data_IF_480660387945
#
_entry.id   IF_480660387945
#
_cell.length_a   1.000
_cell.length_b   1.000
_cell.length_c   1.000
_cell.angle_alpha   90.00
_cell.angle_beta   90.00
_cell.angle_gamma   90.00
#
_symmetry.space_group_name_H-M   'P 1'
#
loop_
_entity.id
_entity.type
_entity.pdbx_description
1 polymer ?
#
# COMPACT_ATOMS: atom_id res chain seq x y z
N UNK A 1 24.48 -37.24 1.57
CA UNK A 1 25.38 -36.17 1.57
C UNK A 1 24.40 -34.64 2.08
N UNK A 2 23.13 -34.58 2.07
CA UNK A 2 22.25 -33.29 2.49
C UNK A 2 23.00 -32.80 3.76
N UNK A 3 23.68 -33.26 4.75
CA UNK A 3 24.08 -32.62 5.50
C UNK A 3 25.56 -31.62 5.53
N UNK A 4 25.98 -31.89 5.25
CA UNK A 4 27.20 -31.36 4.24
C UNK A 4 26.83 -29.57 3.56
N UNK A 5 25.66 -30.07 2.41
CA UNK A 5 25.26 -28.91 1.85
C UNK A 5 24.28 -28.19 2.65
N UNK A 6 23.79 -28.50 3.52
CA UNK A 6 22.98 -27.65 4.10
C UNK A 6 23.84 -26.78 5.41
N UNK A 7 25.00 -27.29 5.48
CA UNK A 7 25.79 -26.28 6.45
C UNK A 7 27.05 -25.47 5.13
N UNK A 8 27.08 -25.62 4.16
CA UNK A 8 27.77 -24.65 3.37
C UNK A 8 26.81 -23.61 3.03
N UNK A 9 25.69 -23.63 2.74
CA UNK A 9 25.01 -22.99 2.19
C UNK A 9 23.73 -22.52 3.11
N UNK A 10 24.37 -21.54 4.10
CA UNK A 10 23.31 -21.04 5.59
C UNK A 10 22.76 -20.09 4.73
N UNK A 11 21.47 -20.83 4.66
CA UNK A 11 20.35 -20.77 4.14
C UNK A 11 19.67 -18.64 4.86
N UNK A 12 19.79 -17.95 3.86
CA UNK A 12 19.39 -16.80 4.58
C UNK A 12 18.06 -16.37 5.24
N UNK A 13 18.39 -16.35 6.79
CA UNK A 13 17.69 -16.18 7.28
C UNK A 13 16.49 -14.04 6.63
N UNK A 14 15.12 -14.52 6.53
CA UNK A 14 14.15 -13.66 6.29
C UNK A 14 14.27 -12.98 7.43
N UNK A 15 14.58 -11.68 7.06
CA UNK A 15 14.55 -10.23 7.82
C UNK A 15 12.78 -10.28 8.30
N UNK A 16 12.22 -10.88 9.26
CA UNK A 16 10.64 -10.62 9.81
C UNK A 16 10.35 -9.60 9.43
N UNK A 17 10.88 -8.36 9.71
CA UNK A 17 10.56 -6.74 9.42
C UNK A 17 10.04 -6.71 8.23
N UNK A 18 11.28 -6.98 7.35
CA UNK A 18 11.62 -6.67 5.36
C UNK A 18 10.75 -7.50 5.04
N UNK A 19 10.16 -8.46 5.23
CA UNK A 19 8.66 -9.27 4.74
C UNK A 19 7.44 -8.88 5.19
N UNK A 20 7.20 -8.79 6.25
CA UNK A 20 6.15 -7.90 6.91
C UNK A 20 5.94 -6.35 5.87
N UNK A 21 6.93 -5.98 6.06
CA UNK A 21 6.83 -4.38 5.45
C UNK A 21 6.35 -4.55 3.65
N UNK A 22 7.04 -5.65 3.13
CA UNK A 22 6.92 -6.18 1.77
C UNK A 22 5.35 -6.87 1.16
N UNK A 23 4.89 -7.40 1.98
CA UNK A 23 3.52 -8.05 2.71
C UNK A 23 2.39 -7.37 2.55
N UNK A 24 2.82 -5.65 3.93
CA UNK A 24 2.13 -4.90 3.81
C UNK A 24 1.50 -4.16 3.30
N UNK A 25 2.55 -3.74 2.33
CA UNK A 25 3.23 -2.25 1.60
C UNK A 25 1.80 -1.87 0.75
N UNK A 26 0.94 -2.83 0.46
CA UNK A 26 -0.40 -2.18 -0.33
C UNK A 26 -1.44 -1.70 1.16
N UNK A 27 -1.78 -2.49 2.10
CA UNK A 27 -2.28 -2.19 2.96
C UNK A 27 -2.25 -0.88 3.57
N UNK A 28 -0.71 -0.75 3.99
CA UNK A 28 0.14 0.59 4.51
C UNK A 28 -0.45 2.09 3.55
N UNK A 29 -0.19 1.53 2.36
CA UNK A 29 -0.54 2.52 1.16
C UNK A 29 -2.30 3.07 1.20
N UNK A 30 -2.96 1.90 1.73
CA UNK A 30 -4.52 2.31 1.46
C UNK A 30 -5.12 3.09 2.83
N UNK A 31 -4.30 2.90 3.76
CA UNK A 31 -4.56 2.95 5.55
C UNK A 31 -3.71 4.25 5.08
N UNK A 32 -2.93 4.78 4.74
CA UNK A 32 -1.85 6.11 4.50
C UNK A 32 -3.32 7.04 4.09
N UNK A 33 -3.94 6.74 2.75
CA UNK A 33 -4.67 7.34 2.27
C UNK A 33 -5.66 7.69 2.79
N UNK A 34 -6.47 6.37 3.58
CA UNK A 34 -7.74 6.79 4.45
C UNK A 34 -6.91 8.00 5.58
N UNK A 35 -6.08 8.16 6.31
CA UNK A 35 -5.80 8.96 7.74
C UNK A 35 -5.68 10.12 6.38
N UNK A 36 -5.12 10.11 5.29
CA UNK A 36 -4.84 11.74 4.80
C UNK A 36 -6.56 12.07 4.09
N UNK A 37 -7.07 11.66 3.71
CA UNK A 37 -8.80 11.78 3.38
C UNK A 37 -9.36 12.17 4.85
N UNK A 38 -9.58 11.26 5.73
CA UNK A 38 -10.51 11.61 7.09
C UNK A 38 -9.52 12.95 7.68
N UNK A 39 -8.32 12.59 8.27
CA UNK A 39 -7.72 13.82 8.13
C UNK A 39 -7.50 15.13 7.98
N UNK A 40 -7.27 14.99 6.48
CA UNK A 40 -7.35 16.17 5.74
C UNK A 40 -8.83 17.07 5.27
N UNK A 41 -10.32 16.26 5.35
CA UNK A 41 -11.27 16.62 5.55
C UNK A 41 -11.59 17.28 7.01
N UNK A 42 -11.25 16.58 8.17
CA UNK A 42 -11.91 17.09 9.08
C UNK A 42 -10.87 18.88 9.24
N UNK A 43 -9.84 18.95 8.79
CA UNK A 43 -8.81 19.98 9.02
C UNK A 43 -9.35 20.89 8.07
N UNK A 44 -9.91 20.21 6.91
CA UNK A 44 -10.24 21.36 5.53
C UNK A 44 -12.08 22.07 6.16
N UNK A 45 -12.15 21.30 6.72
CA UNK A 45 -14.18 21.52 6.92
C UNK A 45 -13.95 22.28 8.25
N UNK A 46 -12.94 22.42 9.17
CA UNK A 46 -12.77 23.16 10.52
C UNK A 46 -12.52 24.49 10.34
N UNK A 47 -11.70 25.18 9.04
CA UNK A 47 -11.30 25.53 8.80
C UNK A 47 -12.06 26.77 7.34
N UNK A 48 -13.08 26.26 7.35
CA UNK A 48 -14.19 26.96 6.66
C UNK A 48 -14.09 25.93 5.24
N UNK A 49 -13.08 25.50 4.65
CA UNK A 49 -12.94 24.68 3.46
C UNK A 49 -13.97 24.77 2.64
N UNK A 50 -13.44 24.90 1.63
CA UNK A 50 -14.87 25.01 0.40
C UNK A 50 -15.19 23.55 0.03
N UNK A 51 -15.89 22.68 -0.62
CA UNK A 51 -16.47 21.69 -1.34
C UNK A 51 -15.59 21.25 -2.26
N UNK A 52 -14.99 22.56 -3.17
CA UNK A 52 -13.97 21.61 -4.12
C UNK A 52 -12.69 21.89 -3.54
N UNK A 53 -12.27 22.31 -2.18
CA UNK A 53 -10.85 21.90 -1.48
C UNK A 53 -11.12 20.37 -1.01
N UNK A 54 -12.36 19.91 -0.55
CA UNK A 54 -12.34 18.44 -0.22
C UNK A 54 -12.22 17.66 -1.26
N UNK A 55 -12.98 17.81 -2.28
CA UNK A 55 -12.72 17.00 -3.37
C UNK A 55 -10.93 16.55 -4.41
N UNK A 56 -10.53 17.67 -4.08
CA UNK A 56 -9.26 18.00 -4.69
C UNK A 56 -8.33 17.26 -3.93
N UNK A 57 -8.63 17.02 -2.56
CA UNK A 57 -8.10 16.55 -1.37
C UNK A 57 -8.41 14.93 -1.72
N UNK A 58 -9.28 14.59 -2.10
CA UNK A 58 -9.71 13.44 -2.13
C UNK A 58 -9.00 12.69 -3.42
N UNK A 59 -8.91 13.14 -4.63
CA UNK A 59 -8.07 13.26 -5.61
C UNK A 59 -6.83 12.73 -5.70
N UNK A 60 -6.25 13.99 -5.31
CA UNK A 60 -4.89 13.90 -4.62
C UNK A 60 -4.50 12.67 -4.07
N UNK A 61 -5.06 12.84 -2.49
CA UNK A 61 -5.11 11.48 -2.00
C UNK A 61 -5.50 9.95 -2.25
N UNK A 62 -5.86 9.75 -3.51
CA UNK A 62 -6.33 8.54 -4.53
C UNK A 62 -5.78 8.21 -5.46
N UNK A 63 -5.15 9.17 -5.95
CA UNK A 63 -3.96 8.98 -7.07
C UNK A 63 -2.59 9.07 -7.06
N UNK A 64 -2.20 9.08 -5.94
CA UNK A 64 -0.76 9.53 -5.75
C UNK A 64 -0.69 7.74 -5.26
N UNK A 65 -1.23 7.85 -4.17
CA UNK A 65 -0.92 6.10 -3.68
C UNK A 65 -1.61 5.04 -4.89
N UNK A 66 -2.32 5.30 -5.46
CA UNK A 66 -2.85 4.16 -6.79
C UNK A 66 -1.88 4.31 -7.36
N UNK A 67 -1.20 5.39 -8.05
CA UNK A 67 0.37 5.02 -9.19
C UNK A 67 1.41 4.07 -8.41
N UNK A 68 1.14 4.72 -7.03
CA UNK A 68 2.53 3.99 -6.03
C UNK A 68 2.44 2.40 -6.00
N UNK A 69 1.18 2.14 -6.06
CA UNK A 69 0.48 0.77 -5.63
C UNK A 69 0.89 -0.15 -6.98
N UNK A 70 0.23 0.21 -8.04
CA UNK A 70 -0.13 0.07 -9.33
C UNK A 70 1.71 -0.27 -10.00
N UNK A 71 2.10 0.48 -9.48
CA UNK A 71 4.13 0.72 -9.71
C UNK A 71 4.61 -0.74 -9.28
N UNK A 72 4.15 -0.71 -7.71
CA UNK A 72 4.84 -1.62 -6.78
C UNK A 72 4.22 -2.90 -7.61
N UNK A 73 3.22 -2.96 -7.76
CA UNK A 73 2.70 -4.49 -8.99
C UNK A 73 3.48 -4.88 -10.38
N UNK A 74 4.05 -3.89 -10.65
CA UNK A 74 5.15 -3.93 -11.50
C UNK A 74 6.33 -4.32 -11.08
N UNK A 75 6.87 -3.52 -10.27
CA UNK A 75 8.27 -3.79 -9.89
C UNK A 75 8.49 -5.04 -8.71
N UNK A 76 7.95 -5.92 -8.41
CA UNK A 76 7.66 -6.57 -7.26
C UNK A 76 9.37 -7.12 -7.28
N UNK A 77 9.77 -7.58 -7.86
CA UNK A 77 11.26 -8.63 -7.99
C UNK A 77 12.07 -7.85 -7.17
N UNK A 78 12.77 -6.45 -8.01
CA UNK A 78 13.49 -5.62 -7.67
C UNK A 78 13.27 -4.92 -6.08
N UNK A 79 12.23 -4.65 -5.80
CA UNK A 79 11.25 -4.14 -4.45
C UNK A 79 12.06 -5.11 -3.48
N UNK A 80 11.89 -6.03 -3.67
CA UNK A 80 11.86 -7.18 -2.15
C UNK A 80 13.41 -7.34 -2.48
N UNK A 81 14.31 -7.56 -3.68
CA UNK A 81 15.81 -7.41 -3.33
C UNK A 81 15.80 -6.35 -2.53
N UNK A 82 15.38 -5.08 -2.30
CA UNK A 82 15.87 -4.29 -1.76
C UNK A 82 15.65 -4.38 -0.31
N UNK A 83 14.58 -5.05 0.13
CA UNK A 83 14.21 -5.71 1.47
C UNK A 83 15.68 -6.58 1.51
N UNK A 84 16.17 -6.83 1.20
CA UNK A 84 16.80 -8.36 1.59
C UNK A 84 16.25 -10.05 1.27
N UNK A 85 15.02 -9.79 0.86
CA UNK A 85 14.47 -11.03 0.17
C UNK A 85 15.04 -11.62 -1.33
N UNK A 86 15.95 -12.86 -0.49
CA UNK A 86 17.00 -13.39 -1.39
C UNK A 86 16.10 -14.42 -2.12
N UNK A 87 16.31 -15.06 -3.44
CA UNK A 87 16.00 -15.77 -4.23
C UNK A 87 16.20 -17.67 -3.29
N UNK A 88 16.99 -17.43 -2.66
CA UNK A 88 17.35 -18.91 -1.97
C UNK A 88 16.07 -19.10 -1.11
N UNK A 89 15.12 -18.22 -0.93
CA UNK A 89 13.96 -18.52 0.41
C UNK A 89 12.64 -19.56 -0.22
N UNK A 90 12.67 -20.88 0.28
CA UNK A 90 11.82 -21.67 -0.09
C UNK A 90 10.35 -20.92 -0.44
N UNK A 91 9.70 -20.26 0.49
CA UNK A 91 8.46 -19.65 0.78
C UNK A 91 8.35 -18.50 -0.08
N UNK A 92 9.44 -17.82 -1.16
CA UNK A 92 9.48 -16.44 -1.83
C UNK A 92 8.59 -16.96 -2.48
N UNK A 93 7.61 -17.65 -3.75
CA UNK A 93 6.57 -17.63 -4.69
C UNK A 93 5.29 -17.16 -3.50
N UNK A 94 5.22 -17.92 -2.14
CA UNK A 94 3.93 -17.50 -1.16
C UNK A 94 3.96 -16.35 -0.78
N UNK A 95 4.97 -15.50 -0.40
CA UNK A 95 4.97 -14.53 -0.26
C UNK A 95 5.04 -13.65 -1.30
N UNK A 96 5.25 -13.85 -2.38
CA UNK A 96 4.92 -12.96 -3.59
C UNK A 96 3.28 -12.85 -4.33
N UNK A 97 2.75 -14.04 -3.95
CA UNK A 97 1.30 -13.97 -4.24
C UNK A 97 0.47 -13.46 -3.65
N UNK A 98 1.25 -13.42 -1.95
CA UNK A 98 0.29 -13.07 -0.52
C UNK A 98 0.53 -11.22 -0.80
N UNK A 99 1.89 -11.05 -1.18
CA UNK A 99 2.13 -9.45 -1.67
C UNK A 99 1.07 -8.81 -2.91
N UNK A 100 1.31 -9.30 -3.71
CA UNK A 100 0.23 -9.35 -5.21
C UNK A 100 -1.46 -9.27 -4.76
N UNK A 101 -1.39 -10.03 -4.20
CA UNK A 101 -3.07 -10.25 -3.48
C UNK A 101 -3.21 -8.42 -3.10
N UNK A 102 -2.46 -9.02 -1.78
CA UNK A 102 -2.54 -7.53 -0.96
C UNK A 102 -2.78 -6.62 -1.59
N UNK A 103 -1.86 -6.27 -2.39
CA UNK A 103 -1.40 -4.75 -3.42
C UNK A 103 -2.77 -4.64 -3.89
N UNK A 104 -3.08 -5.90 -4.87
CA UNK A 104 -4.33 -5.45 -5.57
C UNK A 104 -5.78 -5.37 -4.73
N UNK A 105 -5.88 -5.90 -4.00
CA UNK A 105 -6.78 -5.27 -2.84
C UNK A 105 -7.10 -4.01 -2.73
N UNK A 106 -5.94 -3.56 -2.19
CA UNK A 106 -5.50 -2.26 -1.49
C UNK A 106 -6.09 -1.28 -3.09
N UNK A 107 -5.39 -1.32 -4.59
CA UNK A 107 -5.92 -1.09 -5.51
C UNK A 107 -7.17 -0.83 -5.84
N UNK A 108 -7.90 -1.52 -4.90
CA UNK A 108 -9.02 -2.15 -5.45
C UNK A 108 -9.62 -0.94 -4.50
N UNK A 109 -9.68 -1.01 -2.98
CA UNK A 109 -9.73 0.00 -1.98
C UNK A 109 -9.64 1.65 -2.46
N UNK A 110 -8.30 1.71 -2.69
CA UNK A 110 -8.00 3.29 -2.92
C UNK A 110 -8.43 3.80 -4.19
N UNK A 111 -9.27 2.83 -5.42
CA UNK A 111 -9.76 3.08 -6.98
C UNK A 111 -11.80 3.64 -6.27
N UNK A 112 -11.94 2.55 -5.50
CA UNK A 112 -13.39 3.03 -4.34
C UNK A 112 -13.31 4.18 -3.78
N UNK A 113 -12.41 4.41 -3.35
CA UNK A 113 -12.15 5.52 -2.55
C UNK A 113 -12.08 6.74 -3.21
N UNK A 114 -11.41 7.29 -4.11
CA UNK A 114 -11.34 7.84 -5.23
C UNK A 114 -13.01 8.12 -6.12
N UNK A 115 -13.33 6.79 -6.21
CA UNK A 115 -15.04 6.89 -6.81
C UNK A 115 -16.08 6.96 -5.58
N UNK A 116 -15.99 7.20 -4.56
CA UNK A 116 -16.89 8.02 -3.60
C UNK A 116 -16.74 9.71 -3.39
N UNK A 117 -15.77 10.03 -3.91
CA UNK A 117 -15.68 11.47 -3.96
C UNK A 117 -17.18 11.90 -5.22
N UNK A 118 -17.47 11.03 -6.19
CA UNK A 118 -18.13 11.61 -7.08
C UNK A 118 -19.51 11.75 -6.47
N UNK A 119 -19.66 10.93 -5.50
CA UNK A 119 -21.04 10.43 -4.81
C UNK A 119 -21.39 11.33 -3.93
N UNK A 120 -20.34 11.47 -2.58
CA UNK A 120 -20.63 12.22 -1.54
C UNK A 120 -19.90 13.64 -1.47
N UNK A 121 -20.77 14.75 -1.32
CA UNK A 121 -20.35 15.95 -1.37
C UNK A 121 -19.68 16.18 0.57
N UNK A 122 -18.29 17.02 0.00
CA UNK A 122 -17.69 17.12 1.03
C UNK A 122 -17.81 18.35 1.87
N UNK A 123 -17.93 18.34 2.85
CA UNK A 123 -18.01 19.29 4.01
C UNK A 123 -19.62 20.03 3.56
N UNK A 124 -20.68 19.09 4.23
CA UNK A 124 -21.96 19.56 3.51
C UNK A 124 -21.82 20.61 5.01
N UNK A 125 -22.23 21.92 4.26
CA UNK A 125 -22.23 23.00 5.00
C UNK A 125 -23.55 22.85 6.27
N UNK A 126 -22.68 22.13 7.60
CA UNK A 126 -23.82 22.86 8.73
C UNK A 126 -24.17 24.10 8.62
N UNK A 127 -25.39 24.20 8.45
CA UNK A 127 -26.14 25.53 8.77
C UNK A 127 -26.19 25.73 10.41
#
# INVERSE_FOLDING_TARGET
MDRLDELLTPNPKPSTVGTLVYILFGPILWALQLAVIYGGHTLACSQGGTPATGEWLVYAASIVPGVVVLAFLVVQSPFARMLGLTRAMEDRRAYDRIAWVTALLSEFAIVWSGVTALVVTACTQGR
#
